data_IF_878553016837
#
_entry.id   IF_878553016837
#
_cell.length_a   1.000
_cell.length_b   1.000
_cell.length_c   1.000
_cell.angle_alpha   90.00
_cell.angle_beta   90.00
_cell.angle_gamma   90.00
#
_symmetry.space_group_name_H-M   'P 1'
#
loop_
_entity.id
_entity.type
_entity.pdbx_description
1 polymer ?
#
# COMPACT_ATOMS: atom_id res chain seq x y z
N UNK A 1 -6.73 1.79 -25.86
CA UNK A 1 -7.23 0.93 -27.24
C UNK A 1 -5.56 1.32 -28.15
N UNK A 2 -5.53 2.63 -27.84
CA UNK A 2 -4.33 3.32 -29.04
C UNK A 2 -3.36 2.09 -28.99
N UNK A 3 -2.45 1.94 -28.61
CA UNK A 3 -1.25 1.16 -28.60
C UNK A 3 -1.79 -0.16 -29.18
N UNK A 4 -2.66 -0.57 -29.26
CA UNK A 4 -3.22 -1.44 -29.90
C UNK A 4 -3.21 -1.54 -32.17
N UNK A 5 -3.75 -0.11 -32.14
CA UNK A 5 -3.80 0.26 -32.98
C UNK A 5 -2.02 0.90 -33.79
N UNK A 6 -1.28 1.06 -32.85
CA UNK A 6 0.07 1.29 -33.51
C UNK A 6 0.47 0.19 -33.51
N UNK A 7 0.34 -0.82 -32.82
CA UNK A 7 1.01 -2.47 -32.87
C UNK A 7 0.93 -3.01 -34.54
N UNK A 8 -0.74 -2.40 -34.63
CA UNK A 8 -1.30 -3.21 -36.08
C UNK A 8 -0.17 -2.62 -37.28
N UNK A 9 -0.66 -1.02 -37.30
CA UNK A 9 0.37 -0.83 -38.01
C UNK A 9 1.99 -0.89 -38.14
N UNK A 10 2.80 -1.15 -37.09
CA UNK A 10 4.01 -1.79 -37.49
C UNK A 10 4.13 -3.08 -38.20
N UNK A 11 3.14 -3.55 -37.64
CA UNK A 11 3.11 -5.12 -38.21
C UNK A 11 2.85 -4.82 -39.45
N UNK A 12 2.33 -4.26 -39.99
CA UNK A 12 1.76 -4.56 -41.41
C UNK A 12 3.10 -3.76 -42.34
N UNK A 13 3.41 -2.45 -41.76
CA UNK A 13 4.62 -2.02 -42.46
C UNK A 13 6.01 -2.87 -42.80
N UNK A 14 6.09 -3.49 -41.51
CA UNK A 14 7.23 -4.46 -41.17
C UNK A 14 7.04 -5.81 -42.37
N UNK A 15 5.72 -6.43 -42.26
CA UNK A 15 5.06 -7.15 -43.50
C UNK A 15 5.70 -6.73 -45.08
N UNK A 16 5.25 -5.39 -45.10
CA UNK A 16 5.48 -5.06 -46.64
C UNK A 16 6.93 -4.47 -46.83
N UNK A 17 7.60 -3.83 -45.78
CA UNK A 17 8.93 -3.97 -45.88
C UNK A 17 9.97 -5.29 -46.58
N UNK A 18 9.92 -6.34 -45.66
CA UNK A 18 10.15 -7.60 -45.64
C UNK A 18 10.16 -8.38 -47.08
N UNK A 19 8.73 -8.08 -47.85
CA UNK A 19 8.12 -8.40 -48.88
C UNK A 19 8.88 -8.27 -50.21
N UNK A 20 8.98 -6.49 -49.97
CA UNK A 20 9.83 -6.08 -50.55
C UNK A 20 11.18 -6.28 -51.11
N UNK A 21 12.00 -6.15 -49.69
CA UNK A 21 13.32 -6.58 -49.62
C UNK A 21 13.87 -7.96 -50.42
N UNK A 22 12.55 -8.87 -50.32
CA UNK A 22 12.60 -10.07 -50.75
C UNK A 22 12.66 -10.33 -52.16
N UNK A 23 11.58 -9.91 -53.16
CA UNK A 23 11.18 -9.39 -53.87
C UNK A 23 12.46 -8.78 -54.86
N UNK A 24 12.65 -7.60 -54.38
CA UNK A 24 14.59 -7.07 -54.83
C UNK A 24 15.54 -8.60 -54.59
N UNK A 25 15.87 -8.84 -53.74
CA UNK A 25 16.92 -10.14 -53.58
C UNK A 25 16.30 -10.68 -54.49
N UNK A 26 15.20 -11.40 -54.84
CA UNK A 26 14.88 -12.22 -55.79
C UNK A 26 14.83 -11.75 -57.45
N UNK A 27 14.55 -10.56 -57.50
CA UNK A 27 14.98 -9.78 -58.62
C UNK A 27 16.68 -9.96 -59.04
N UNK A 28 17.51 -9.58 -58.37
CA UNK A 28 18.47 -9.64 -58.29
C UNK A 28 19.50 -11.08 -58.50
N UNK A 29 18.66 -11.98 -58.09
CA UNK A 29 19.02 -13.47 -58.45
C UNK A 29 19.02 -13.54 -59.86
N UNK A 30 17.58 -13.34 -60.47
CA UNK A 30 17.27 -13.42 -61.64
C UNK A 30 18.18 -12.95 -62.75
N UNK A 31 18.64 -11.48 -62.37
CA UNK A 31 19.89 -10.90 -63.16
C UNK A 31 20.98 -11.32 -63.26
N UNK A 32 21.34 -12.02 -62.00
CA UNK A 32 22.84 -12.96 -61.98
C UNK A 32 22.85 -14.44 -62.30
N UNK A 33 21.60 -14.92 -62.77
CA UNK A 33 21.17 -15.88 -63.39
C UNK A 33 21.69 -16.18 -64.62
N UNK A 34 23.56 -16.67 -65.24
CA UNK A 34 23.40 -16.45 -66.55
C UNK A 34 21.83 -17.76 -67.68
N UNK A 35 22.13 -17.58 -68.71
CA UNK A 35 21.21 -18.43 -69.58
C UNK A 35 21.20 -19.69 -69.50
N UNK A 36 20.05 -20.45 -69.46
CA UNK A 36 19.90 -21.90 -69.35
C UNK A 36 20.55 -22.43 -70.79
N UNK A 37 21.72 -22.78 -70.74
CA UNK A 37 22.39 -23.81 -72.00
C UNK A 37 22.35 -25.26 -71.58
N UNK A 38 22.22 -26.04 -72.36
CA UNK A 38 21.48 -27.44 -72.49
C UNK A 38 21.65 -28.24 -71.65
N UNK A 39 20.70 -29.07 -71.38
CA UNK A 39 20.52 -30.23 -70.67
C UNK A 39 22.01 -31.29 -70.66
N UNK A 40 22.95 -31.50 -70.38
CA UNK A 40 24.31 -32.37 -70.22
C UNK A 40 24.14 -32.90 -69.50
N UNK A 41 23.61 -34.37 -69.41
CA UNK A 41 23.60 -35.44 -68.75
C UNK A 41 25.23 -35.87 -67.63
N UNK A 42 24.32 -36.09 -66.44
CA UNK A 42 25.78 -37.25 -65.87
C UNK A 42 27.02 -36.00 -64.91
N UNK A 43 26.57 -35.59 -63.40
CA UNK A 43 27.43 -35.70 -61.95
C UNK A 43 26.74 -36.66 -61.30
N UNK A 44 26.74 -37.88 -61.06
CA UNK A 44 26.81 -38.04 -59.87
C UNK A 44 28.23 -37.70 -59.36
N UNK A 45 27.96 -36.82 -57.77
CA UNK A 45 28.71 -37.00 -57.19
C UNK A 45 28.91 -35.21 -56.43
N UNK A 46 27.38 -35.09 -55.53
CA UNK A 46 27.38 -34.23 -54.39
C UNK A 46 26.38 -34.82 -53.66
N UNK A 47 26.91 -36.12 -52.96
CA UNK A 47 26.14 -36.10 -51.51
C UNK A 47 26.24 -34.63 -50.71
N UNK A 48 24.67 -33.99 -50.91
CA UNK A 48 24.21 -33.92 -49.30
C UNK A 48 25.14 -33.67 -48.22
N UNK A 49 26.15 -32.06 -48.51
CA UNK A 49 25.87 -31.16 -47.39
C UNK A 49 25.16 -30.07 -46.84
N UNK A 50 23.80 -30.69 -47.22
CA UNK A 50 22.50 -30.06 -46.33
C UNK A 50 22.68 -30.22 -44.75
N UNK A 51 23.25 -28.86 -44.70
CA UNK A 51 23.60 -28.54 -43.17
C UNK A 51 22.68 -29.22 -42.25
N UNK A 52 22.41 -30.29 -41.24
CA UNK A 52 21.21 -30.33 -40.25
C UNK A 52 20.60 -29.14 -40.15
N UNK A 53 18.93 -29.25 -40.05
CA UNK A 53 18.49 -28.23 -39.69
C UNK A 53 18.20 -27.61 -38.54
N UNK A 54 18.87 -26.55 -37.98
CA UNK A 54 19.28 -26.20 -36.91
C UNK A 54 18.04 -26.84 -35.79
N UNK A 55 17.82 -27.95 -34.36
CA UNK A 55 17.40 -28.11 -33.63
C UNK A 55 17.23 -27.43 -32.37
N UNK A 56 18.35 -26.33 -32.75
CA UNK A 56 18.19 -25.53 -31.46
C UNK A 56 17.11 -23.95 -31.32
N UNK A 57 16.63 -24.32 -32.02
CA UNK A 57 15.88 -22.93 -32.22
C UNK A 57 14.48 -22.88 -31.51
N UNK A 58 14.17 -24.26 -30.95
CA UNK A 58 12.63 -24.39 -30.58
C UNK A 58 13.33 -24.90 -28.64
N UNK A 59 14.22 -24.98 -28.40
CA UNK A 59 14.18 -25.04 -26.55
C UNK A 59 15.13 -24.05 -26.00
N UNK A 60 15.70 -22.86 -26.98
CA UNK A 60 15.94 -21.75 -26.63
C UNK A 60 15.13 -20.82 -26.15
N UNK A 61 14.00 -20.85 -27.02
CA UNK A 61 12.45 -20.01 -26.78
C UNK A 61 11.57 -20.83 -25.90
N UNK A 62 11.86 -22.28 -25.30
CA UNK A 62 10.78 -22.46 -24.38
C UNK A 62 11.73 -22.02 -22.92
N UNK A 63 12.92 -21.98 -22.99
CA UNK A 63 13.70 -21.46 -21.54
C UNK A 63 13.28 -19.74 -21.35
N UNK A 64 13.60 -19.81 -22.55
CA UNK A 64 13.05 -18.02 -22.08
C UNK A 64 11.68 -17.62 -21.76
N UNK A 65 10.93 -18.36 -22.44
CA UNK A 65 9.35 -18.55 -21.28
C UNK A 65 9.33 -18.50 -20.20
N UNK A 66 9.97 -20.03 -19.92
CA UNK A 66 9.75 -20.15 -18.36
C UNK A 66 10.53 -19.18 -17.80
N UNK A 67 11.77 -18.66 -17.93
CA UNK A 67 12.53 -17.26 -17.22
C UNK A 67 11.56 -16.09 -17.15
N UNK A 68 10.92 -15.65 -17.92
CA UNK A 68 9.70 -14.79 -18.00
C UNK A 68 8.44 -14.89 -16.86
N UNK A 69 8.32 -16.42 -17.13
CA UNK A 69 7.24 -17.08 -16.19
C UNK A 69 7.75 -16.66 -14.66
N UNK A 70 8.94 -17.30 -14.46
CA UNK A 70 9.38 -17.45 -12.84
C UNK A 70 9.56 -15.51 -12.50
N UNK A 71 10.22 -15.07 -13.36
CA UNK A 71 10.09 -13.48 -12.77
C UNK A 71 9.03 -12.38 -12.45
N UNK A 72 7.99 -12.95 -13.65
CA UNK A 72 6.47 -12.32 -13.11
C UNK A 72 5.98 -12.81 -12.19
N UNK A 73 6.23 -14.44 -11.79
CA UNK A 73 5.63 -14.84 -10.65
C UNK A 73 6.25 -14.56 -9.13
N UNK A 74 7.68 -14.10 -9.10
CA UNK A 74 8.55 -13.33 -8.36
C UNK A 74 8.40 -11.72 -7.70
N UNK A 75 7.56 -11.59 -9.17
CA UNK A 75 7.26 -10.41 -9.27
C UNK A 75 6.15 -9.96 -8.32
N UNK A 76 4.91 -10.60 -8.90
CA UNK A 76 3.45 -10.91 -8.00
C UNK A 76 4.01 -11.08 -6.51
N UNK A 77 4.20 -12.33 -6.67
CA UNK A 77 4.70 -12.46 -5.01
C UNK A 77 5.21 -11.62 -4.02
N UNK A 78 6.19 -10.98 -4.39
CA UNK A 78 6.97 -9.72 -3.77
C UNK A 78 5.40 -8.52 -3.61
N UNK A 79 4.87 -8.35 -4.70
CA UNK A 79 3.58 -7.74 -4.46
C UNK A 79 2.47 -7.50 -3.47
N UNK A 80 2.18 -8.86 -3.29
CA UNK A 80 1.51 -9.59 -2.50
C UNK A 80 1.97 -9.49 -1.15
N UNK A 81 2.92 -9.79 -1.19
CA UNK A 81 4.08 -9.56 0.82
C UNK A 81 3.42 -7.95 0.86
N UNK A 82 3.93 -7.00 -0.59
CA UNK A 82 3.97 -5.90 0.14
C UNK A 82 2.38 -5.20 0.56
N UNK A 83 1.51 -5.96 -0.11
CA UNK A 83 0.28 -5.16 0.24
C UNK A 83 -0.25 -5.91 1.42
N UNK A 84 0.15 -7.22 1.99
CA UNK A 84 -0.37 -8.15 2.88
C UNK A 84 0.27 -7.12 4.03
N UNK A 85 1.45 -6.78 4.13
CA UNK A 85 2.42 -5.87 5.03
C UNK A 85 1.68 -4.74 4.83
N UNK A 86 1.03 -3.84 3.84
CA UNK A 86 0.63 -2.51 4.15
C UNK A 86 -1.03 -2.75 5.06
N UNK A 87 -1.74 -3.94 4.43
CA UNK A 87 -2.87 -4.20 4.69
C UNK A 87 -2.66 -4.52 6.72
N UNK A 88 -1.65 -5.07 6.93
CA UNK A 88 -1.15 -5.78 8.78
C UNK A 88 -0.78 -4.12 9.07
N UNK A 89 -0.06 -3.24 8.33
CA UNK A 89 -0.11 -1.89 9.40
C UNK A 89 -1.26 -0.71 9.20
N UNK A 90 -2.30 -0.98 8.26
CA UNK A 90 -3.37 0.14 8.31
C UNK A 90 -4.19 -0.30 9.25
N UNK A 91 -4.08 -1.69 9.42
CA UNK A 91 -5.72 -2.39 10.47
C UNK A 91 -5.11 -2.21 12.06
N UNK A 92 -3.42 -2.06 12.09
CA UNK A 92 -2.75 -1.78 13.35
C UNK A 92 -3.30 -0.40 13.55
N UNK A 93 -2.98 0.14 12.67
CA UNK A 93 -3.66 2.24 12.73
C UNK A 93 -4.62 2.39 13.32
N UNK A 94 -5.36 1.42 12.25
CA UNK A 94 -7.15 1.64 12.67
C UNK A 94 -7.46 0.92 14.10
N UNK A 95 -6.97 0.34 14.29
CA UNK A 95 -6.99 -0.43 16.02
C UNK A 95 -6.91 0.58 16.92
N UNK A 96 -5.18 1.21 16.59
CA UNK A 96 -4.96 1.91 17.38
C UNK A 96 -5.91 3.40 17.30
N UNK A 97 -5.91 4.09 16.23
CA UNK A 97 -7.14 5.03 16.42
C UNK A 97 -8.75 4.84 17.10
N UNK A 98 -9.28 3.48 16.18
CA UNK A 98 -10.47 3.12 17.57
C UNK A 98 -9.90 2.81 18.67
N UNK A 99 -9.50 2.68 19.51
CA UNK A 99 -8.88 2.93 20.89
C UNK A 99 -8.49 4.11 21.41
N UNK A 100 -7.79 5.30 20.86
CA UNK A 100 -7.77 6.32 21.13
C UNK A 100 -9.13 7.31 21.05
N UNK A 101 -10.22 6.85 19.70
CA UNK A 101 -11.24 7.69 19.39
C UNK A 101 -11.85 7.07 21.28
N UNK A 102 -12.17 5.69 21.19
CA UNK A 102 -13.19 4.83 22.62
C UNK A 102 -12.53 5.96 23.84
N UNK A 103 -11.01 5.53 24.05
CA UNK A 103 -10.87 6.39 25.12
C UNK A 103 -11.70 7.92 25.09
N UNK A 104 -11.22 8.87 23.77
CA UNK A 104 -11.46 9.99 24.01
C UNK A 104 -13.29 10.35 24.38
N UNK A 105 -13.83 9.61 23.58
CA UNK A 105 -15.40 9.67 23.49
C UNK A 105 -15.82 9.16 24.95
N UNK A 106 -15.16 8.01 25.70
CA UNK A 106 -15.07 7.86 27.25
C UNK A 106 -15.10 9.08 27.64
N UNK A 107 -14.08 9.32 27.89
CA UNK A 107 -13.33 11.10 29.16
C UNK A 107 -14.52 11.72 28.26
N UNK A 108 -15.03 11.85 27.12
CA UNK A 108 -15.80 13.32 26.59
C UNK A 108 -17.42 12.78 27.34
N UNK A 109 -18.05 11.58 27.35
CA UNK A 109 -19.30 11.60 28.01
C UNK A 109 -19.84 11.68 28.52
N UNK A 110 -18.67 11.42 29.78
CA UNK A 110 -19.42 11.89 31.45
C UNK A 110 -18.53 12.69 32.33
N UNK A 111 -16.83 12.89 31.57
CA UNK A 111 -15.30 13.78 32.61
C UNK A 111 -15.16 15.06 32.03
N UNK A 112 -15.87 15.61 30.42
CA UNK A 112 -15.67 16.96 30.28
C UNK A 112 -16.15 18.07 30.29
N UNK A 113 -17.14 18.20 30.74
CA UNK A 113 -17.82 19.21 30.63
C UNK A 113 -17.64 20.33 32.37
N UNK A 114 -17.56 19.43 33.19
CA UNK A 114 -17.17 20.00 34.62
C UNK A 114 -15.64 19.75 35.04
N UNK A 115 -14.39 19.27 34.55
CA UNK A 115 -13.27 19.10 35.63
C UNK A 115 -13.08 20.27 36.10
N UNK A 116 -12.25 20.15 37.51
CA UNK A 116 -11.84 21.45 37.79
C UNK A 116 -10.94 22.40 37.47
N UNK A 117 -9.78 21.81 36.53
CA UNK A 117 -9.07 22.52 35.71
C UNK A 117 -10.07 23.39 34.58
N UNK A 118 -11.15 23.18 34.25
CA UNK A 118 -11.84 23.64 32.83
C UNK A 118 -12.45 24.74 33.76
N UNK A 119 -12.64 24.28 34.99
CA UNK A 119 -13.89 25.40 35.77
C UNK A 119 -13.01 26.82 35.98
N UNK A 120 -11.77 26.67 36.45
CA UNK A 120 -10.79 27.55 37.18
C UNK A 120 -10.38 28.24 35.78
N UNK A 121 -9.70 27.70 34.30
CA UNK A 121 -9.27 28.31 33.05
C UNK A 121 -10.70 28.88 32.31
N UNK A 122 -12.06 28.67 32.86
CA UNK A 122 -13.45 29.70 31.94
C UNK A 122 -13.30 30.80 33.10
N UNK A 123 -13.15 30.90 34.93
CA UNK A 123 -13.28 31.58 35.82
C UNK A 123 -12.43 32.88 35.40
N UNK A 124 -10.95 32.65 35.13
CA UNK A 124 -9.70 33.07 34.52
C UNK A 124 -9.56 33.76 33.39
N UNK A 125 -10.72 33.38 32.58
CA UNK A 125 -10.62 34.12 30.94
C UNK A 125 -10.83 34.99 31.08
N UNK A 126 -9.39 35.78 30.15
CA UNK A 126 -9.07 36.99 29.95
C UNK A 126 -8.21 37.77 30.93
N UNK A 127 -7.66 37.05 31.94
CA UNK A 127 -7.18 37.50 33.08
C UNK A 127 -5.95 36.89 33.55
N UNK A 128 -4.86 37.63 33.33
CA UNK A 128 -3.61 37.57 33.48
C UNK A 128 -3.31 37.07 35.16
N UNK A 129 -3.27 36.28 35.40
CA UNK A 129 -2.85 35.46 36.73
C UNK A 129 -1.54 34.84 37.57
N UNK A 130 -1.14 35.19 38.66
CA UNK A 130 -0.11 34.51 38.58
C UNK A 130 -0.07 33.02 38.93
N UNK A 131 0.86 32.18 38.56
CA UNK A 131 0.63 30.63 39.21
C UNK A 131 0.24 30.59 40.51
N UNK A 132 0.77 30.93 41.33
CA UNK A 132 0.12 31.13 42.83
C UNK A 132 -1.66 30.88 43.25
N UNK A 133 -1.87 32.00 42.34
CA UNK A 133 -3.30 32.16 42.27
C UNK A 133 -3.91 31.36 41.98
N UNK A 134 -3.53 30.87 40.98
CA UNK A 134 -4.48 29.79 39.65
C UNK A 134 -4.43 28.18 40.65
N UNK A 135 -2.86 28.05 41.65
CA UNK A 135 -3.19 26.80 42.13
C UNK A 135 -3.89 26.96 43.19
N UNK A 136 -4.04 28.06 44.06
CA UNK A 136 -5.00 28.27 45.28
C UNK A 136 -6.81 28.05 44.86
N UNK A 137 -6.96 28.70 43.68
CA UNK A 137 -8.68 28.94 42.81
C UNK A 137 -8.54 27.14 42.63
N UNK A 138 -7.85 26.80 41.98
CA UNK A 138 -7.96 25.35 42.07
C UNK A 138 -8.19 24.30 43.20
N UNK A 139 -7.41 24.62 44.15
CA UNK A 139 -7.95 23.76 45.19
C UNK A 139 -9.19 23.96 45.92
N UNK A 140 -9.82 25.40 46.01
CA UNK A 140 -10.94 26.15 46.64
C UNK A 140 -11.99 25.22 45.47
N UNK A 141 -11.80 25.01 44.01
CA UNK A 141 -12.55 24.36 42.84
C UNK A 141 -12.76 22.65 43.53
N UNK A 142 -11.80 22.35 43.78
CA UNK A 142 -11.57 20.54 44.71
C UNK A 142 -12.52 20.38 45.70
N UNK A 143 -12.16 21.44 46.56
CA UNK A 143 -12.84 21.45 48.24
C UNK A 143 -14.41 21.75 47.83
N UNK A 144 -14.70 22.93 46.92
CA UNK A 144 -16.35 22.98 47.02
C UNK A 144 -17.13 21.88 45.96
N UNK A 145 -16.32 20.97 44.95
CA UNK A 145 -17.00 19.89 43.85
C UNK A 145 -17.01 18.63 45.15
N UNK A 146 -16.03 18.42 46.13
CA UNK A 146 -15.84 17.73 47.08
C UNK A 146 -17.34 17.30 48.18
N UNK A 147 -17.27 18.62 48.52
CA UNK A 147 -18.19 19.58 49.52
C UNK A 147 -19.74 19.32 48.47
N UNK A 148 -19.60 19.69 47.54
CA UNK A 148 -21.12 19.16 47.38
C UNK A 148 -21.50 18.08 46.47
N UNK A 149 -20.79 17.26 46.26
CA UNK A 149 -20.63 16.14 45.91
C UNK A 149 -21.32 15.20 47.29
N UNK A 150 -20.34 15.59 48.14
CA UNK A 150 -21.12 14.88 49.73
C UNK A 150 -22.32 15.00 49.96
N UNK A 151 -22.58 16.33 49.72
CA UNK A 151 -24.08 17.04 50.00
C UNK A 151 -25.43 16.56 49.07
N UNK A 152 -24.98 15.67 48.03
CA UNK A 152 -25.94 15.78 46.89
C UNK A 152 -25.95 14.01 46.78
N UNK A 153 -25.32 13.47 47.78
CA UNK A 153 -25.23 12.14 47.86
C UNK A 153 -25.77 11.72 49.13
N UNK A 154 -27.44 10.36 49.25
CA UNK A 154 -28.43 10.72 49.93
C UNK A 154 -28.07 9.30 50.84
N UNK A 155 -27.56 8.49 50.39
CA UNK A 155 -27.42 6.74 50.49
C UNK A 155 -26.02 7.34 52.14
N UNK A 156 -26.06 6.81 53.28
CA UNK A 156 -25.13 6.78 54.30
C UNK A 156 -24.06 5.78 53.98
N UNK A 157 -24.04 4.72 53.52
CA UNK A 157 -23.56 3.93 53.05
C UNK A 157 -22.00 4.46 52.06
N UNK A 158 -22.95 5.39 50.76
CA UNK A 158 -22.06 5.73 49.57
C UNK A 158 -21.46 7.37 50.63
N UNK A 159 -22.24 7.93 51.38
CA UNK A 159 -21.18 8.65 51.61
C UNK A 159 -20.30 8.56 53.01
N UNK A 160 -20.15 7.02 53.53
CA UNK A 160 -18.89 6.88 54.11
C UNK A 160 -17.89 6.21 52.81
N UNK A 161 -18.10 5.58 52.37
CA UNK A 161 -16.87 5.08 51.20
C UNK A 161 -16.58 6.35 50.39
N UNK A 162 -17.44 7.10 50.13
CA UNK A 162 -16.76 8.77 49.32
C UNK A 162 -15.85 9.24 50.65
N UNK A 163 -16.15 8.83 52.03
CA UNK A 163 -15.24 9.86 52.26
C UNK A 163 -13.83 9.07 52.76
N UNK A 164 -13.89 8.09 52.95
CA UNK A 164 -12.57 6.86 52.85
C UNK A 164 -11.43 6.72 52.23
N UNK A 165 -11.98 7.51 50.63
CA UNK A 165 -12.01 7.38 49.37
C UNK A 165 -10.93 8.42 49.13
N UNK A 166 -11.83 9.34 50.08
CA UNK A 166 -11.25 11.00 49.98
C UNK A 166 -9.97 11.04 50.84
N UNK A 167 -9.91 10.33 52.05
CA UNK A 167 -9.14 10.57 52.91
C UNK A 167 -8.01 9.42 52.95
N UNK A 168 -8.14 8.75 52.61
CA UNK A 168 -6.99 7.96 51.68
C UNK A 168 -7.09 6.79 53.10
N UNK A 169 -8.08 6.43 53.43
CA UNK A 169 -8.02 5.53 54.80
C UNK A 169 -8.26 5.96 56.21
N UNK A 170 -7.69 7.44 55.84
CA UNK A 170 -7.85 7.93 57.29
C UNK A 170 -8.58 7.97 58.58
N UNK A 171 -10.07 8.32 58.06
CA UNK A 171 -10.92 7.67 58.51
C UNK A 171 -11.51 6.41 58.63
N UNK A 172 -11.55 5.44 59.74
CA UNK A 172 -11.58 3.87 60.21
C UNK A 172 -13.57 4.16 60.31
#
# INVERSE_FOLDING_TARGET
HERRKLRKTWREKTRKYRARTKDVQNAHLEIMSPPASPTAVQAEDVLHQHGEPEKDSCDKRKESGKKKRRKHQAQLKSKIKALEMKLKDMEKKVSKYKKRLSRSNQTNSRITKNTPRKLVKHMLVNQKVSPAIKRLLFCSVIENQISESFKKEKSARKKRDFVTKVAGGIVK
#
